data_IF_790836561544
#
_entry.id   IF_790836561544
#
_cell.length_a   1.000
_cell.length_b   1.000
_cell.length_c   1.000
_cell.angle_alpha   90.00
_cell.angle_beta   90.00
_cell.angle_gamma   90.00
#
_symmetry.space_group_name_H-M   'P 1'
#
loop_
_entity.id
_entity.type
_entity.pdbx_description
1 polymer ?
#
# COMPACT_ATOMS: atom_id res chain seq x y z
N UNK A 1 -9.68 -11.13 -24.08
CA UNK A 1 -9.96 -12.85 -23.86
C UNK A 1 -9.74 -12.60 -22.35
N UNK A 2 -9.22 -12.20 -21.76
CA UNK A 2 -9.28 -12.23 -20.20
C UNK A 2 -9.55 -11.98 -19.11
N UNK A 3 -11.07 -11.49 -19.98
CA UNK A 3 -12.08 -11.03 -18.46
C UNK A 3 -12.65 -12.24 -18.00
N UNK A 4 -12.63 -13.59 -18.33
CA UNK A 4 -12.90 -14.52 -17.06
C UNK A 4 -11.44 -15.02 -16.11
N UNK A 5 -10.91 -14.58 -16.67
CA UNK A 5 -9.37 -15.02 -16.02
C UNK A 5 -9.01 -13.58 -14.86
N UNK A 6 -9.59 -12.82 -15.23
CA UNK A 6 -9.64 -11.37 -14.26
C UNK A 6 -10.32 -11.03 -13.08
N UNK A 7 -11.83 -11.97 -13.58
CA UNK A 7 -13.26 -12.20 -12.51
C UNK A 7 -12.37 -13.28 -11.53
N UNK A 8 -12.08 -14.72 -11.88
CA UNK A 8 -11.49 -15.57 -11.43
C UNK A 8 -10.49 -15.37 -10.34
N UNK A 9 -9.37 -14.46 -10.84
CA UNK A 9 -8.17 -13.76 -9.57
C UNK A 9 -8.96 -12.75 -8.56
N UNK A 10 -10.00 -11.81 -9.42
CA UNK A 10 -10.78 -11.07 -8.15
C UNK A 10 -11.54 -12.08 -6.95
N UNK A 11 -12.26 -12.60 -7.27
CA UNK A 11 -12.71 -14.10 -6.31
C UNK A 11 -11.75 -14.68 -5.71
N UNK A 12 -10.92 -15.27 -6.13
CA UNK A 12 -9.62 -15.80 -5.42
C UNK A 12 -9.19 -14.60 -4.79
N UNK A 13 -8.79 -13.38 -4.64
CA UNK A 13 -8.65 -12.16 -3.76
C UNK A 13 -9.40 -12.18 -2.79
N UNK A 14 -10.63 -12.58 -3.29
CA UNK A 14 -12.21 -11.63 -1.98
C UNK A 14 -12.11 -13.07 -1.19
N UNK A 15 -11.17 -13.96 -1.82
CA UNK A 15 -11.56 -14.81 -1.05
C UNK A 15 -10.16 -14.76 0.46
N UNK A 16 -8.95 -14.67 0.03
CA UNK A 16 -7.41 -14.14 1.02
C UNK A 16 -8.35 -12.54 1.66
N UNK A 17 -8.85 -11.57 1.21
CA UNK A 17 -9.10 -10.17 1.96
C UNK A 17 -10.36 -10.95 3.04
N UNK A 18 -10.94 -12.16 3.16
CA UNK A 18 -11.72 -12.60 4.49
C UNK A 18 -10.80 -13.13 5.15
N UNK A 19 -9.80 -13.71 4.48
CA UNK A 19 -8.81 -14.90 5.99
C UNK A 19 -7.65 -13.95 6.53
N UNK A 20 -7.54 -14.48 7.49
CA UNK A 20 -6.38 -14.53 8.64
C UNK A 20 -5.18 -14.26 8.22
N UNK A 21 -4.69 -13.68 7.02
CA UNK A 21 -3.19 -13.92 6.58
C UNK A 21 -1.95 -13.29 7.79
N UNK A 22 -0.89 -14.49 7.36
CA UNK A 22 0.16 -13.80 7.85
C UNK A 22 0.51 -12.95 7.78
N UNK A 23 1.01 -11.44 7.96
CA UNK A 23 1.77 -10.49 7.96
C UNK A 23 3.34 -10.68 7.40
N UNK A 24 3.57 -9.89 6.73
CA UNK A 24 5.27 -9.90 6.32
C UNK A 24 6.22 -9.14 6.63
N UNK A 25 7.07 -9.50 7.29
CA UNK A 25 8.23 -8.89 7.78
C UNK A 25 8.93 -8.30 6.34
N UNK A 26 8.86 -6.79 6.83
CA UNK A 26 10.00 -6.04 5.07
C UNK A 26 10.90 -5.14 6.09
N UNK A 27 12.04 -4.80 5.06
CA UNK A 27 12.94 -3.90 5.93
C UNK A 27 12.83 -2.29 4.75
N UNK A 28 12.49 -1.54 5.39
CA UNK A 28 12.21 -0.07 4.35
C UNK A 28 13.22 0.71 4.57
N UNK A 29 14.10 1.48 3.48
CA UNK A 29 15.21 2.14 3.32
C UNK A 29 14.50 3.50 4.29
N UNK A 30 15.74 3.94 5.62
CA UNK A 30 14.76 4.87 5.97
C UNK A 30 14.53 6.22 5.38
N UNK A 31 14.88 6.55 4.52
CA UNK A 31 14.22 7.69 3.61
C UNK A 31 12.88 7.66 3.16
N UNK A 32 12.55 6.56 2.62
CA UNK A 32 11.21 6.10 2.36
C UNK A 32 9.98 5.64 3.24
N UNK A 33 11.12 5.45 4.58
CA UNK A 33 10.02 5.23 5.79
C UNK A 33 9.23 6.50 6.08
N UNK A 34 10.47 7.15 6.54
CA UNK A 34 10.21 8.78 6.38
C UNK A 34 9.15 9.14 5.48
N UNK A 35 9.34 9.21 3.94
CA UNK A 35 7.92 9.28 3.27
C UNK A 35 6.43 8.77 3.64
N UNK A 36 6.86 7.16 4.09
CA UNK A 36 5.41 7.13 3.86
C UNK A 36 4.67 7.68 5.50
N UNK A 37 5.53 7.61 6.34
CA UNK A 37 5.08 8.33 7.89
C UNK A 37 4.28 9.75 7.46
N UNK A 38 5.48 10.70 6.77
CA UNK A 38 4.79 11.86 6.54
C UNK A 38 3.78 11.52 5.61
N UNK A 39 3.09 10.66 4.33
CA UNK A 39 2.28 10.45 3.78
C UNK A 39 0.60 10.66 4.88
N UNK A 40 1.08 9.46 5.78
CA UNK A 40 -0.13 9.07 6.83
C UNK A 40 -0.08 10.39 7.75
N UNK A 41 0.24 11.33 8.31
CA UNK A 41 0.35 12.35 8.67
C UNK A 41 -0.24 13.37 8.36
N UNK A 42 -0.72 13.65 6.68
CA UNK A 42 -1.30 14.49 6.20
C UNK A 42 -2.58 14.46 6.04
N UNK A 43 -3.16 15.59 6.64
CA UNK A 43 -4.68 16.18 6.46
C UNK A 43 -5.01 16.44 5.26
N UNK A 44 -5.83 15.83 4.56
CA UNK A 44 -6.13 16.07 3.02
C UNK A 44 -8.16 15.88 3.26
N UNK A 45 -8.02 17.33 3.45
CA UNK A 45 -9.33 18.03 3.06
C UNK A 45 -9.52 18.49 1.88
N UNK A 46 -10.10 17.51 0.92
CA UNK A 46 -10.20 17.99 -0.61
C UNK A 46 -11.58 17.52 -1.47
N UNK A 47 -12.03 18.21 -1.72
CA UNK A 47 -13.28 17.87 -2.73
C UNK A 47 -13.05 16.71 -3.67
N UNK A 48 -13.44 15.25 -3.46
CA UNK A 48 -12.82 14.62 -5.02
C UNK A 48 -13.26 14.81 -5.77
N UNK A 49 -12.71 15.16 -7.90
CA UNK A 49 -13.78 15.86 -8.80
C UNK A 49 -14.56 14.41 -8.99
N UNK A 50 -15.80 15.08 -9.67
CA UNK A 50 -16.52 14.17 -10.01
C UNK A 50 -17.42 14.42 -11.43
N UNK A 51 -16.82 13.88 -12.42
CA UNK A 51 -16.72 11.85 -12.55
C UNK A 51 -15.02 12.40 -12.16
N UNK A 52 -14.81 10.72 -11.14
CA UNK A 52 -13.54 11.05 -11.30
C UNK A 52 -12.81 9.95 -11.85
N UNK A 53 -11.72 10.69 -12.93
CA UNK A 53 -11.23 9.68 -13.98
C UNK A 53 -10.52 8.39 -13.42
N UNK A 54 -10.20 7.10 -13.76
CA UNK A 54 -9.64 6.08 -13.69
C UNK A 54 -8.17 6.20 -13.39
N UNK A 55 -7.43 7.03 -13.83
CA UNK A 55 -5.70 7.45 -13.43
C UNK A 55 -5.86 7.99 -12.03
N UNK A 56 -6.53 8.88 -12.01
CA UNK A 56 -6.79 9.46 -10.44
C UNK A 56 -7.37 8.47 -9.62
N UNK A 57 -7.94 7.94 -10.01
CA UNK A 57 -8.14 6.37 -8.83
C UNK A 57 -7.32 6.02 -8.34
N UNK A 58 -6.30 5.61 -9.46
CA UNK A 58 -5.04 4.49 -9.32
C UNK A 58 -4.39 5.51 -8.44
N UNK A 59 -4.29 7.25 -8.73
CA UNK A 59 -3.17 7.56 -8.01
C UNK A 59 -3.62 7.95 -6.64
N UNK A 60 -5.01 7.94 -6.55
CA UNK A 60 -5.43 8.12 -4.88
C UNK A 60 -5.40 6.55 -4.07
N UNK A 61 -5.42 5.74 -4.75
CA UNK A 61 -5.67 4.17 -3.92
C UNK A 61 -4.08 4.31 -3.79
N UNK A 62 -3.18 4.33 -4.68
CA UNK A 62 -2.03 4.34 -4.06
C UNK A 62 -1.31 5.39 -3.01
N UNK A 63 -1.87 6.46 -2.92
CA UNK A 63 -1.75 7.74 -1.14
C UNK A 63 -1.92 6.92 -0.81
N UNK A 64 -3.33 6.30 -0.71
CA UNK A 64 -3.83 6.12 0.51
C UNK A 64 -3.08 4.79 1.11
N UNK A 65 -2.55 3.19 -0.22
CA UNK A 65 -1.68 2.41 0.37
C UNK A 65 -0.68 3.21 0.97
N UNK A 66 0.47 4.32 0.56
CA UNK A 66 1.87 4.47 1.01
C UNK A 66 1.18 5.26 2.28
N UNK A 67 0.26 5.95 2.78
CA UNK A 67 -0.29 6.38 4.14
C UNK A 67 -0.81 5.07 5.18
N UNK A 68 -1.45 3.78 4.54
CA UNK A 68 -1.27 2.89 5.25
C UNK A 68 -0.15 2.14 5.78
N UNK A 69 0.72 2.44 5.34
CA UNK A 69 2.52 2.05 5.23
C UNK A 69 2.74 2.47 6.70
N UNK A 70 2.72 4.16 6.16
CA UNK A 70 3.72 5.00 7.06
C UNK A 70 2.17 4.73 8.58
N UNK A 71 0.88 4.96 8.27
CA UNK A 71 0.86 3.79 9.94
C UNK A 71 1.49 2.92 10.59
N UNK A 72 1.48 2.19 9.89
CA UNK A 72 1.74 0.46 10.48
C UNK A 72 3.48 0.26 10.61
N UNK A 73 4.24 1.78 10.03
CA UNK A 73 5.72 1.99 10.58
C UNK A 73 5.33 2.54 11.72
N UNK A 74 4.38 3.25 11.99
CA UNK A 74 4.22 4.60 12.93
C UNK A 74 3.72 3.65 14.33
N UNK A 75 2.98 3.20 14.40
CA UNK A 75 2.54 2.41 15.15
C UNK A 75 3.52 1.04 15.43
N UNK A 76 4.20 0.20 14.58
CA UNK A 76 5.23 -1.25 14.93
C UNK A 76 6.17 -0.95 13.89
N UNK A 77 6.57 0.08 13.69
CA UNK A 77 8.03 0.24 13.46
C UNK A 77 9.23 -0.43 14.14
N UNK A 78 10.36 -1.02 13.64
CA UNK A 78 11.75 -0.81 14.32
C UNK A 78 12.75 -0.46 13.72
N UNK A 79 13.48 0.20 14.56
CA UNK A 79 14.89 0.59 13.56
C UNK A 79 15.91 -0.37 14.18
N UNK A 80 16.46 -0.84 12.88
CA UNK A 80 17.48 -1.46 12.95
C UNK A 80 18.92 -0.27 12.83
N UNK A 81 20.03 -0.90 12.67
CA UNK A 81 21.39 -0.84 13.49
C UNK A 81 21.81 0.68 12.11
N UNK A 82 20.95 0.53 10.81
CA UNK A 82 21.60 1.07 9.62
C UNK A 82 20.37 2.14 9.66
N UNK A 83 19.33 2.44 10.44
CA UNK A 83 18.24 3.19 10.01
C UNK A 83 17.03 3.03 9.78
N UNK A 84 16.97 2.22 9.01
CA UNK A 84 16.12 1.51 8.42
C UNK A 84 15.16 0.90 9.20
N UNK A 85 13.77 0.95 8.56
CA UNK A 85 12.61 0.36 9.56
C UNK A 85 12.17 -1.18 9.07
N UNK A 86 12.24 -2.07 9.93
CA UNK A 86 11.37 -3.33 9.95
C UNK A 86 10.05 -3.07 10.49
N UNK A 87 8.93 -3.81 9.55
CA UNK A 87 8.08 -3.35 9.64
C UNK A 87 7.04 -4.87 9.21
N UNK A 88 6.28 -4.87 10.17
CA UNK A 88 5.45 -6.14 9.42
C UNK A 88 4.12 -5.75 8.83
N UNK A 89 3.65 -6.37 7.16
CA UNK A 89 2.68 -5.13 6.72
C UNK A 89 1.78 -6.46 6.44
N UNK A 90 0.43 -6.15 5.69
CA UNK A 90 -0.19 -6.96 5.56
C UNK A 90 -0.02 -7.46 3.92
N UNK A 91 -0.13 -8.73 3.77
CA UNK A 91 0.35 -9.34 1.91
C UNK A 91 -0.54 -8.09 0.98
N UNK A 92 -1.49 -7.36 1.36
CA UNK A 92 -2.38 -6.71 -0.09
C UNK A 92 -1.68 -5.28 -0.05
N UNK A 93 -0.80 -4.50 1.41
CA UNK A 93 0.41 -3.43 1.19
C UNK A 93 1.43 -3.91 0.12
N UNK A 94 2.05 -5.26 0.87
CA UNK A 94 2.98 -5.42 -0.19
C UNK A 94 2.75 -5.68 -1.42
N UNK A 95 1.64 -6.34 -2.41
CA UNK A 95 1.54 -6.26 -3.18
C UNK A 95 0.99 -4.93 -3.87
N UNK A 96 0.46 -4.17 -3.19
CA UNK A 96 0.26 -2.72 -4.08
C UNK A 96 1.15 -1.76 -4.03
N UNK A 97 2.42 -1.94 -3.56
CA UNK A 97 3.88 -1.38 -3.35
C UNK A 97 4.43 -2.30 -4.43
N UNK A 98 4.40 -3.49 -4.83
CA UNK A 98 5.07 -3.92 -5.81
C UNK A 98 4.20 -3.74 -7.28
N UNK A 99 3.29 -3.83 -7.27
CA UNK A 99 2.39 -3.41 -8.55
C UNK A 99 2.47 -1.50 -8.59
N UNK A 100 2.72 -0.98 -7.81
CA UNK A 100 3.12 0.39 -8.26
C UNK A 100 5.06 0.64 -8.91
N UNK A 101 5.38 -0.44 -8.31
CA UNK A 101 7.03 -0.30 -8.96
C UNK A 101 6.82 -0.70 -10.28
N UNK A 102 6.20 -1.19 -10.76
CA UNK A 102 5.74 -1.75 -12.01
C UNK A 102 5.64 -0.52 -13.01
N UNK A 103 4.96 0.32 -12.34
CA UNK A 103 4.47 1.55 -13.33
C UNK A 103 5.98 2.16 -13.25
N UNK A 104 6.71 2.55 -12.80
CA UNK A 104 8.23 2.92 -12.62
C UNK A 104 9.12 2.54 -13.13
N UNK A 105 8.66 1.16 -13.95
CA UNK A 105 9.84 0.46 -15.72
C UNK A 105 9.56 1.36 -16.77
#
# INVERSE_FOLDING_TARGET
MYTDDARVLGLIGTTFRTAALPRIRVVVPRALAEHAVVAWQRDESGRLPSPENPADRKRRDRAGALAQIGLAITEHGQVDVDGNTIVDLSPELVGVAMDAADDLA
#
